data_IF_671648938116
#
_entry.id   IF_671648938116
#
_cell.length_a   1.000
_cell.length_b   1.000
_cell.length_c   1.000
_cell.angle_alpha   90.00
_cell.angle_beta   90.00
_cell.angle_gamma   90.00
#
_symmetry.space_group_name_H-M   'P 1'
#
loop_
_entity.id
_entity.type
_entity.pdbx_description
1 polymer ?
#
# COMPACT_ATOMS: atom_id res chain seq x y z
N UNK A 1 32.30 -29.12 39.33
CA UNK A 1 33.84 -28.67 38.38
C UNK A 1 33.16 -27.81 36.94
N UNK A 2 34.39 -26.71 37.23
CA UNK A 2 34.74 -25.81 36.29
C UNK A 2 33.43 -25.35 35.35
N UNK A 3 33.07 -23.73 36.14
CA UNK A 3 33.22 -22.86 35.47
C UNK A 3 33.54 -22.29 34.31
N UNK A 4 33.43 -21.73 33.52
CA UNK A 4 34.20 -20.88 32.23
C UNK A 4 33.37 -19.46 31.57
N UNK A 5 33.25 -18.58 31.48
CA UNK A 5 32.66 -17.15 31.58
C UNK A 5 33.52 -17.20 30.00
N UNK A 6 32.87 -17.28 28.85
CA UNK A 6 33.88 -16.66 27.67
C UNK A 6 33.03 -14.86 27.53
N UNK A 7 33.21 -13.96 28.15
CA UNK A 7 33.64 -12.77 27.60
C UNK A 7 34.29 -12.58 26.60
N UNK A 8 33.55 -12.29 25.33
CA UNK A 8 34.14 -10.92 24.36
C UNK A 8 33.42 -10.37 24.21
N UNK A 9 34.31 -9.02 24.16
CA UNK A 9 34.86 -7.49 24.30
C UNK A 9 34.40 -7.53 22.54
N UNK A 10 33.89 -6.29 22.15
CA UNK A 10 34.04 -5.58 21.01
C UNK A 10 32.96 -4.39 20.77
N UNK A 11 33.83 -3.49 21.31
CA UNK A 11 34.03 -2.41 20.18
C UNK A 11 33.62 -2.36 18.92
N UNK A 12 32.69 -1.34 18.40
CA UNK A 12 33.00 -0.05 18.57
C UNK A 12 33.78 0.56 17.43
N UNK A 13 32.65 0.87 16.29
CA UNK A 13 32.76 1.96 14.88
C UNK A 13 31.20 1.75 14.49
N UNK A 14 31.05 3.61 14.95
CA UNK A 14 29.73 4.10 14.07
C UNK A 14 31.03 4.67 12.49
N UNK A 15 30.23 4.69 11.48
CA UNK A 15 30.75 5.67 10.35
C UNK A 15 29.92 7.03 10.31
N UNK A 16 30.99 8.02 9.89
CA UNK A 16 30.32 9.73 9.99
C UNK A 16 29.36 9.79 8.97
N UNK A 17 28.72 10.98 9.67
CA UNK A 17 27.22 10.99 8.96
C UNK A 17 28.57 12.31 7.91
N UNK A 18 27.65 11.95 6.66
CA UNK A 18 29.31 13.30 5.92
C UNK A 18 27.47 14.41 5.47
N UNK A 19 27.61 15.41 5.74
CA UNK A 19 26.80 16.10 5.09
C UNK A 19 27.40 17.03 3.81
N UNK A 20 26.76 16.72 2.85
CA UNK A 20 26.74 17.50 1.71
C UNK A 20 26.48 19.01 1.48
N UNK A 21 27.27 19.52 0.97
CA UNK A 21 27.71 21.20 1.46
C UNK A 21 26.27 21.48 0.28
N UNK A 22 25.49 22.68 0.82
CA UNK A 22 24.54 23.27 -0.51
C UNK A 22 25.25 24.25 -1.47
N UNK A 23 25.00 24.50 -2.23
CA UNK A 23 25.54 25.49 -3.17
C UNK A 23 24.29 26.32 -3.83
N UNK A 24 24.36 27.85 -3.78
CA UNK A 24 23.44 28.60 -4.77
C UNK A 24 23.40 29.01 -5.75
N UNK A 25 22.10 28.46 -6.61
CA UNK A 25 22.58 29.13 -7.86
C UNK A 25 21.25 30.15 -8.17
N UNK A 26 21.85 31.55 -8.36
CA UNK A 26 21.39 33.05 -8.45
C UNK A 26 19.88 32.85 -10.02
N UNK A 27 19.39 33.43 -9.86
CA UNK A 27 18.02 33.87 -10.53
C UNK A 27 18.06 34.21 -12.12
N UNK A 28 17.18 34.00 -13.06
CA UNK A 28 16.94 35.31 -14.30
C UNK A 28 15.70 34.75 -14.29
N UNK A 29 15.07 36.27 -14.30
CA UNK A 29 13.60 36.60 -14.71
C UNK A 29 13.50 35.92 -16.33
N UNK A 30 11.93 35.96 -16.17
CA UNK A 30 11.01 35.78 -17.95
C UNK A 30 9.88 35.84 -17.56
N UNK A 31 9.37 37.41 -17.95
CA UNK A 31 8.48 37.47 -17.85
C UNK A 31 7.15 37.08 -19.36
N UNK A 32 6.47 36.10 -19.12
CA UNK A 32 5.20 36.90 -19.65
C UNK A 32 3.91 35.64 -19.40
N UNK A 33 2.89 35.99 -19.25
CA UNK A 33 1.51 35.73 -19.63
C UNK A 33 1.18 35.68 -20.71
N UNK A 34 0.52 34.83 -21.11
CA UNK A 34 -0.94 35.05 -21.48
C UNK A 34 -2.61 33.67 -20.93
N UNK A 35 -3.18 34.93 -20.67
CA UNK A 35 -4.46 34.36 -20.49
C UNK A 35 -5.06 32.83 -21.03
N UNK A 36 -6.02 32.68 -19.95
CA UNK A 36 -7.01 31.66 -20.57
C UNK A 36 -7.13 29.84 -20.38
N UNK A 37 -7.36 29.34 -20.11
CA UNK A 37 -8.40 28.57 -20.00
C UNK A 37 -8.65 27.82 -18.29
N UNK A 38 -10.06 28.85 -18.19
CA UNK A 38 -10.60 27.70 -16.87
C UNK A 38 -10.90 26.70 -17.33
N UNK A 39 -9.95 25.63 -16.95
CA UNK A 39 -10.62 24.25 -16.76
C UNK A 39 -10.89 23.89 -15.20
N UNK A 40 -12.62 24.12 -15.20
CA UNK A 40 -13.28 23.95 -13.96
C UNK A 40 -13.68 22.71 -14.44
N UNK A 41 -12.35 21.90 -14.04
CA UNK A 41 -12.90 20.40 -13.95
C UNK A 41 -13.81 20.55 -13.02
N UNK A 42 -15.21 19.84 -13.01
CA UNK A 42 -16.31 20.00 -11.77
C UNK A 42 -15.98 18.83 -11.13
N UNK A 43 -16.15 19.20 -9.77
CA UNK A 43 -15.83 18.69 -8.70
C UNK A 43 -16.38 17.31 -9.09
N UNK A 44 -15.44 16.41 -8.99
CA UNK A 44 -16.02 14.85 -9.09
C UNK A 44 -16.56 14.28 -7.84
N UNK A 45 -18.01 14.84 -8.08
CA UNK A 45 -19.11 13.72 -6.82
C UNK A 45 -18.58 12.62 -7.09
N UNK A 46 -17.60 11.90 -6.16
CA UNK A 46 -17.53 10.74 -6.11
C UNK A 46 -18.90 10.38 -5.34
N UNK A 47 -19.88 9.83 -6.13
CA UNK A 47 -20.97 8.80 -5.30
C UNK A 47 -20.45 7.69 -5.23
N UNK A 48 -20.64 7.54 -3.39
CA UNK A 48 -20.19 5.88 -3.27
C UNK A 48 -21.18 5.23 -3.96
N UNK A 49 -20.77 4.64 -5.07
CA UNK A 49 -21.35 3.27 -5.70
C UNK A 49 -21.11 2.33 -4.17
N UNK A 50 -21.86 2.23 -3.71
CA UNK A 50 -22.25 1.42 -2.72
C UNK A 50 -22.30 0.02 -3.71
N UNK A 51 -21.18 -0.77 -3.26
CA UNK A 51 -21.07 -2.32 -3.94
C UNK A 51 -22.11 -2.84 -2.85
N UNK A 52 -22.95 -3.72 -3.87
CA UNK A 52 -23.67 -5.10 -2.65
C UNK A 52 -22.75 -5.66 -1.50
N UNK A 53 -22.87 -5.76 -0.26
CA UNK A 53 -22.06 -6.26 0.93
C UNK A 53 -22.04 -7.38 0.39
N UNK A 54 -20.71 -8.06 0.15
CA UNK A 54 -20.02 -9.71 0.09
C UNK A 54 -18.72 -9.22 -0.89
N UNK A 55 -18.35 -10.65 -1.61
CA UNK A 55 -17.40 -10.95 -2.36
C UNK A 55 -17.82 -10.35 -3.50
N UNK A 56 -17.53 -9.64 -4.16
CA UNK A 56 -17.95 -9.43 -5.65
C UNK A 56 -17.51 -10.24 -6.52
N UNK A 57 -17.79 -11.14 -7.80
CA UNK A 57 -17.45 -11.87 -8.43
C UNK A 57 -16.65 -10.92 -9.99
N UNK A 58 -16.18 -9.80 -10.06
CA UNK A 58 -15.70 -8.86 -11.01
C UNK A 58 -15.24 -7.82 -10.25
N UNK A 59 -14.08 -7.74 -9.39
CA UNK A 59 -13.02 -6.88 -9.39
C UNK A 59 -12.55 -5.89 -10.06
N UNK A 60 -12.88 -6.11 -11.34
CA UNK A 60 -11.65 -5.30 -12.28
C UNK A 60 -12.68 -4.18 -12.57
N UNK A 61 -14.29 -4.57 -12.77
CA UNK A 61 -15.36 -3.43 -12.57
C UNK A 61 -15.71 -2.66 -11.44
N UNK A 62 -14.99 -2.58 -10.52
CA UNK A 62 -14.74 -1.60 -9.33
C UNK A 62 -13.44 -0.91 -9.11
N UNK A 63 -12.39 -1.27 -9.83
CA UNK A 63 -11.79 -0.57 -9.70
C UNK A 63 -11.73 1.24 -9.40
N UNK A 64 -11.15 1.65 -8.51
CA UNK A 64 -11.50 3.32 -8.10
C UNK A 64 -12.55 3.44 -7.46
N UNK A 65 -13.43 2.75 -6.98
CA UNK A 65 -14.46 3.04 -6.16
C UNK A 65 -14.42 2.91 -4.76
N UNK A 66 -15.23 3.36 -4.08
CA UNK A 66 -15.37 2.71 -2.45
C UNK A 66 -16.08 1.81 -2.92
N UNK A 67 -15.64 0.29 -1.92
CA UNK A 67 -16.40 -0.23 -1.79
C UNK A 67 -16.38 -1.76 -0.24
N UNK A 68 -17.32 -2.06 -0.36
CA UNK A 68 -17.75 -3.17 1.37
C UNK A 68 -17.39 -4.12 1.23
N UNK A 69 -16.40 -4.87 1.38
CA UNK A 69 -16.07 -6.58 1.81
C UNK A 69 -16.43 -7.08 2.45
N UNK A 70 -17.47 -8.54 2.80
CA UNK A 70 -18.06 -9.13 3.82
C UNK A 70 -17.02 -10.48 3.80
N UNK A 71 -16.44 -10.96 4.22
CA UNK A 71 -15.22 -12.23 3.87
C UNK A 71 -14.63 -12.66 5.06
N UNK A 72 -14.35 -13.71 5.28
CA UNK A 72 -13.25 -14.21 6.26
C UNK A 72 -11.97 -13.58 5.92
N UNK A 73 -11.36 -13.87 6.63
CA UNK A 73 -9.99 -13.15 6.82
C UNK A 73 -9.34 -14.26 6.68
N UNK A 74 -8.22 -14.16 5.89
CA UNK A 74 -6.89 -15.07 5.77
C UNK A 74 -5.58 -15.26 6.87
N UNK A 75 -5.35 -16.19 7.68
CA UNK A 75 -4.13 -16.08 8.23
C UNK A 75 -2.76 -16.26 8.01
N UNK A 76 -2.51 -15.03 6.77
CA UNK A 76 -1.51 -15.13 6.18
C UNK A 76 -0.58 -13.82 6.60
N UNK A 77 0.69 -13.79 5.81
CA UNK A 77 1.57 -12.54 6.31
C UNK A 77 1.09 -11.21 5.63
N UNK A 78 0.16 -11.03 3.92
CA UNK A 78 -0.52 -10.55 3.35
C UNK A 78 -2.14 -10.91 4.21
N UNK A 79 -2.95 -10.03 5.14
CA UNK A 79 -4.43 -10.64 5.11
C UNK A 79 -5.16 -10.71 4.18
N UNK A 80 -6.03 -11.31 3.44
CA UNK A 80 -7.17 -11.11 2.31
C UNK A 80 -8.49 -11.18 3.13
N UNK A 81 -9.68 -10.54 2.11
CA UNK A 81 -10.87 -10.96 2.60
C UNK A 81 -11.42 -10.79 0.97
N UNK A 82 -11.86 -11.87 0.46
CA UNK A 82 -12.58 -12.26 -0.84
C UNK A 82 -11.09 -11.85 -1.98
N UNK A 83 -10.61 -12.46 -1.72
CA UNK A 83 -8.81 -12.09 -2.51
C UNK A 83 -8.12 -10.89 -2.74
N UNK A 84 -8.74 -9.96 -1.58
CA UNK A 84 -8.28 -8.82 -1.80
C UNK A 84 -7.39 -8.67 -0.76
N UNK A 85 -6.56 -7.54 -0.68
CA UNK A 85 -5.33 -7.53 0.50
C UNK A 85 -6.06 -6.41 1.24
N UNK A 86 -5.71 -6.47 2.72
CA UNK A 86 -6.16 -5.79 3.84
C UNK A 86 -5.45 -5.58 4.68
N UNK A 87 -5.60 -4.54 5.69
CA UNK A 87 -4.69 -4.10 6.84
C UNK A 87 -4.52 -5.45 7.71
N UNK A 88 -3.71 -6.13 8.08
CA UNK A 88 -4.01 -7.14 8.82
C UNK A 88 -3.98 -6.91 10.26
N UNK A 89 -5.15 -8.03 10.86
CA UNK A 89 -5.36 -7.81 12.36
C UNK A 89 -5.70 -9.86 12.42
N UNK A 90 -4.45 -9.66 13.43
CA UNK A 90 -3.83 -11.08 13.39
C UNK A 90 -5.14 -11.47 14.38
N UNK A 91 -5.98 -10.58 15.50
CA UNK A 91 -6.65 -11.26 16.37
C UNK A 91 -7.85 -11.28 15.29
N UNK A 92 -8.13 -10.84 14.19
CA UNK A 92 -9.68 -11.03 13.50
C UNK A 92 -9.26 -12.30 11.94
N UNK A 93 -8.22 -12.96 12.26
CA UNK A 93 -7.68 -13.82 11.34
C UNK A 93 -9.03 -15.32 11.27
N UNK A 94 -9.10 -15.52 10.61
CA UNK A 94 -9.93 -17.28 10.29
C UNK A 94 -11.87 -16.62 10.91
N UNK A 95 -12.27 -14.99 11.25
CA UNK A 95 -13.18 -14.44 11.27
C UNK A 95 -14.01 -13.96 9.96
N UNK A 96 -15.44 -13.89 10.03
CA UNK A 96 -15.83 -13.32 9.07
C UNK A 96 -16.15 -11.78 9.61
N UNK A 97 -15.39 -10.46 8.57
CA UNK A 97 -15.19 -9.10 9.17
C UNK A 97 -15.65 -8.38 7.54
N UNK A 98 -15.54 -7.15 7.87
CA UNK A 98 -16.34 -6.77 7.20
C UNK A 98 -15.41 -5.18 6.65
N UNK A 99 -14.74 -4.94 5.62
CA UNK A 99 -14.07 -4.07 5.29
C UNK A 99 -14.06 -3.09 4.26
N UNK A 100 -14.20 -1.64 4.38
CA UNK A 100 -14.79 -0.66 3.49
C UNK A 100 -13.41 0.10 3.30
N UNK A 101 -13.45 0.90 1.97
CA UNK A 101 -12.85 1.37 1.04
C UNK A 101 -12.33 1.30 -0.02
N UNK A 102 -11.45 1.83 -0.92
CA UNK A 102 -11.22 2.26 -2.47
C UNK A 102 -10.62 1.07 -2.62
N UNK A 103 -10.99 0.22 -3.80
CA UNK A 103 -10.41 -0.47 -4.53
C UNK A 103 -9.39 -0.38 -5.29
N UNK A 104 -8.06 -0.26 -5.26
CA UNK A 104 -7.34 -0.65 -6.36
C UNK A 104 -6.73 -1.84 -6.69
N UNK A 105 -5.99 -1.74 -7.84
CA UNK A 105 -5.53 -3.22 -8.29
C UNK A 105 -3.95 -2.53 -9.16
N UNK A 106 -3.30 -3.64 -8.59
CA UNK A 106 -1.53 -3.51 -8.87
C UNK A 106 -1.57 -4.42 -9.39
N UNK A 107 -0.36 -4.90 -10.75
CA UNK A 107 0.06 -5.56 -10.91
C UNK A 107 1.65 -6.34 -10.87
N UNK A 108 1.78 -6.84 -10.62
CA UNK A 108 3.44 -7.60 -10.77
C UNK A 108 3.77 -8.47 -11.69
N UNK A 109 4.19 -7.54 -12.74
CA UNK A 109 5.50 -8.50 -13.69
C UNK A 109 6.41 -9.94 -13.62
N UNK A 110 6.30 -10.66 -14.40
CA UNK A 110 7.55 -11.80 -14.37
C UNK A 110 8.82 -11.29 -14.46
N UNK A 111 9.47 -11.90 -13.55
CA UNK A 111 10.95 -11.30 -13.45
C UNK A 111 11.57 -11.46 -14.69
N UNK A 112 12.51 -10.51 -14.93
CA UNK A 112 13.46 -10.30 -16.21
C UNK A 112 14.51 -11.76 -16.07
N UNK A 113 14.25 -12.10 -17.23
CA UNK A 113 15.79 -13.50 -17.49
C UNK A 113 17.05 -13.06 -17.10
N UNK A 114 17.65 -13.13 -15.92
CA UNK A 114 18.65 -13.07 -15.69
C UNK A 114 18.95 -12.35 -14.37
N UNK A 115 17.75 -11.72 -13.69
CA UNK A 115 17.40 -11.16 -12.56
C UNK A 115 17.50 -12.49 -11.33
N UNK A 116 18.13 -11.51 -10.17
CA UNK A 116 17.95 -12.75 -9.05
C UNK A 116 16.17 -12.70 -8.52
N UNK A 117 15.95 -13.79 -8.22
CA UNK A 117 14.59 -14.57 -7.89
C UNK A 117 14.38 -13.91 -6.42
N UNK A 118 13.39 -12.39 -6.20
CA UNK A 118 13.17 -12.13 -5.05
C UNK A 118 12.15 -13.24 -4.37
N UNK A 119 12.06 -14.01 -3.04
CA UNK A 119 11.13 -14.73 -2.16
C UNK A 119 10.65 -13.19 -2.33
N UNK A 120 8.93 -13.11 -3.07
CA UNK A 120 8.39 -12.22 -3.36
C UNK A 120 6.88 -12.64 -3.84
N UNK A 121 5.60 -12.15 -4.10
CA UNK A 121 4.82 -12.56 -4.12
C UNK A 121 4.73 -12.51 -5.98
N UNK A 122 4.20 -13.38 -6.41
CA UNK A 122 4.54 -13.73 -8.01
C UNK A 122 4.02 -12.99 -8.84
N UNK A 123 4.23 -13.13 -9.92
CA UNK A 123 3.60 -12.49 -11.56
C UNK A 123 2.33 -12.77 -11.08
N UNK A 124 1.31 -11.72 -11.58
CA UNK A 124 -0.18 -11.65 -11.63
C UNK A 124 -0.45 -10.46 -11.05
N UNK A 125 -2.15 -10.55 -11.44
CA UNK A 125 -3.19 -9.44 -11.08
C UNK A 125 -3.45 -9.32 -9.57
N UNK A 126 -3.15 -8.12 -8.62
CA UNK A 126 -3.64 -8.63 -7.24
C UNK A 126 -4.45 -7.08 -7.19
N UNK A 127 -5.03 -7.07 -6.15
CA UNK A 127 -6.04 -6.09 -5.71
C UNK A 127 -5.52 -5.68 -4.24
N UNK A 128 -5.98 -4.85 -4.10
CA UNK A 128 -6.05 -4.27 -2.62
C UNK A 128 -7.05 -2.89 -2.52
N UNK A 129 -7.73 -3.19 -0.42
CA UNK A 129 -8.43 -1.77 -0.29
C UNK A 129 -7.79 -0.55 0.68
N UNK A 130 -8.18 0.27 -0.18
CA UNK A 130 -7.02 1.45 1.08
C UNK A 130 -8.07 2.04 1.30
N UNK A 131 -8.06 2.60 2.76
CA UNK A 131 -8.43 4.13 3.24
C UNK A 131 -8.54 5.02 2.05
N UNK A 132 -9.64 5.80 2.55
CA UNK A 132 -10.02 6.70 1.34
C UNK A 132 -8.94 8.25 2.00
N UNK A 133 -8.75 8.20 2.85
CA UNK A 133 -8.23 9.61 3.47
C UNK A 133 -6.77 9.13 3.91
N UNK A 134 -6.45 8.01 4.44
CA UNK A 134 -5.09 8.06 5.05
C UNK A 134 -4.54 7.19 3.31
N UNK A 135 -4.98 6.66 2.49
CA UNK A 135 -3.62 5.91 1.43
C UNK A 135 -3.46 4.43 1.76
N UNK A 136 -3.61 4.48 3.32
CA UNK A 136 -3.28 3.16 3.59
C UNK A 136 -4.20 1.83 3.70
N UNK A 137 -3.37 0.49 3.61
CA UNK A 137 -4.57 -0.40 3.52
C UNK A 137 -5.65 -0.38 4.98
N UNK A 138 -7.02 -0.62 4.65
CA UNK A 138 -8.16 -0.38 5.20
C UNK A 138 -8.02 -1.75 6.27
N UNK A 139 -8.56 -1.06 7.44
CA UNK A 139 -8.75 -2.10 8.53
C UNK A 139 -10.17 -2.28 8.61
N UNK A 140 -10.13 -4.21 8.73
CA UNK A 140 -11.20 -4.53 8.74
C UNK A 140 -11.96 -4.61 10.45
N UNK A 141 -13.26 -4.65 10.48
CA UNK A 141 -14.06 -4.65 11.62
C UNK A 141 -14.73 -5.82 11.94
N UNK A 142 -15.07 -6.41 12.39
CA UNK A 142 -15.50 -7.71 13.32
C UNK A 142 -16.99 -7.57 12.53
N UNK A 143 -17.71 -8.26 11.92
CA UNK A 143 -19.16 -7.90 11.37
C UNK A 143 -20.30 -7.92 13.02
#
# INVERSE_FOLDING_TARGET
>A
MRFLPLTLLLAGCAPPVTSEPAAPRTAASGTAAPETAGSSVPPVTEVPVEAPEGCPADLDARVGTVVTLVGEQSRTKIPTVCGVDVDGDYDLSDEVVRVTGRLRRYVVPPPTPGEPIVAGRGPGTYYSIQDPTTGQLARPVPR
#
